data_IF_192186426813
#
_entry.id   IF_192186426813
#
_cell.length_a   1.000
_cell.length_b   1.000
_cell.length_c   1.000
_cell.angle_alpha   90.00
_cell.angle_beta   90.00
_cell.angle_gamma   90.00
#
_symmetry.space_group_name_H-M   'P 1'
#
loop_
_entity.id
_entity.type
_entity.pdbx_description
1 polymer ?
#
# COMPACT_ATOMS: atom_id res chain seq x y z
N UNK A 1 5.26 -14.71 2.73
CA UNK A 1 5.73 -13.76 1.58
C UNK A 1 7.27 -13.42 1.81
N UNK A 2 8.22 -12.98 1.05
CA UNK A 2 9.17 -11.76 1.78
C UNK A 2 9.14 -10.61 1.56
N UNK A 3 8.47 -9.95 2.70
CA UNK A 3 8.31 -8.46 2.10
C UNK A 3 9.24 -7.37 1.80
N UNK A 4 9.34 -6.62 1.27
CA UNK A 4 10.27 -5.43 0.87
C UNK A 4 10.01 -4.42 2.12
N UNK A 5 11.42 -4.28 2.76
CA UNK A 5 11.64 -3.18 4.14
C UNK A 5 11.66 -1.81 3.58
N UNK A 6 10.72 -1.44 4.22
CA UNK A 6 10.44 -0.08 3.64
C UNK A 6 10.89 0.69 5.29
N UNK A 7 11.63 2.04 4.43
CA UNK A 7 12.39 2.83 5.69
C UNK A 7 11.31 4.05 6.26
N UNK A 8 10.79 4.23 7.12
CA UNK A 8 9.96 4.75 7.47
C UNK A 8 9.97 6.43 7.46
N UNK A 9 11.20 6.63 8.03
CA UNK A 9 12.27 7.93 7.98
C UNK A 9 12.07 8.46 6.63
N UNK A 10 12.37 7.57 5.57
CA UNK A 10 12.47 7.85 4.12
C UNK A 10 11.53 8.34 3.17
N UNK A 11 10.26 7.85 3.36
CA UNK A 11 8.98 7.84 3.06
C UNK A 11 8.54 9.69 2.91
N UNK A 12 8.55 9.65 0.96
CA UNK A 12 8.36 11.06 1.04
C UNK A 12 7.61 10.66 -0.37
N UNK A 13 6.45 11.91 -0.55
CA UNK A 13 5.51 12.22 -1.50
C UNK A 13 6.42 13.01 -2.53
N UNK A 14 6.41 12.21 -3.84
CA UNK A 14 7.37 13.14 -4.75
C UNK A 14 6.01 14.78 -5.71
N UNK A 15 6.65 14.76 -6.80
CA UNK A 15 6.17 15.94 -7.20
C UNK A 15 4.91 15.15 -7.88
N UNK A 16 3.84 16.10 -8.00
CA UNK A 16 2.44 15.62 -8.36
C UNK A 16 1.48 14.44 -8.05
N UNK A 17 2.12 13.89 -6.45
CA UNK A 17 1.40 13.56 -5.55
C UNK A 17 0.02 13.42 -5.34
N UNK A 18 -1.22 12.68 -5.44
CA UNK A 18 -2.24 13.07 -4.87
C UNK A 18 -2.42 12.67 -3.38
N UNK A 19 -3.13 13.06 -2.42
CA UNK A 19 -3.17 13.23 -1.03
C UNK A 19 -4.54 13.01 -0.82
N UNK A 20 -4.66 11.69 0.27
CA UNK A 20 -6.30 12.23 1.02
C UNK A 20 -5.69 12.55 2.34
N UNK A 21 -6.55 13.17 3.81
CA UNK A 21 -6.44 13.20 4.91
C UNK A 21 -7.50 12.42 5.16
N UNK A 22 -7.58 11.39 6.46
CA UNK A 22 -8.26 11.04 7.60
C UNK A 22 -7.84 10.52 8.87
N UNK A 23 -8.56 9.48 9.18
CA UNK A 23 -7.98 8.77 10.72
C UNK A 23 -7.70 7.67 10.24
N UNK A 24 -6.45 7.02 11.78
CA UNK A 24 -5.87 5.95 11.30
C UNK A 24 -7.29 5.08 11.86
N UNK A 25 -7.21 3.96 11.98
CA UNK A 25 -8.27 2.76 12.24
C UNK A 25 -7.57 1.79 12.59
N UNK A 26 -6.23 1.65 12.87
CA UNK A 26 -5.21 0.99 13.49
C UNK A 26 -3.58 1.66 13.51
N UNK A 27 -2.85 1.37 14.51
CA UNK A 27 -1.28 1.71 14.57
C UNK A 27 -0.66 1.13 13.00
N UNK A 28 -0.26 2.55 12.73
CA UNK A 28 -0.16 2.42 11.13
C UNK A 28 1.55 3.71 10.97
N UNK A 29 2.37 2.91 10.36
CA UNK A 29 3.42 3.29 9.88
C UNK A 29 4.13 4.12 8.94
N UNK A 30 4.62 4.95 8.58
CA UNK A 30 4.60 5.32 6.94
C UNK A 30 5.20 4.78 6.40
N UNK A 31 4.98 4.79 5.72
CA UNK A 31 5.16 3.49 4.34
C UNK A 31 4.23 2.24 4.48
N UNK A 32 3.54 2.35 5.43
CA UNK A 32 2.33 1.07 4.85
C UNK A 32 1.55 1.25 4.04
N UNK A 33 1.11 0.28 3.13
CA UNK A 33 -0.34 0.44 2.48
C UNK A 33 -1.29 0.36 3.44
N UNK A 34 -2.17 1.12 2.51
CA UNK A 34 -3.46 1.31 3.53
C UNK A 34 -4.89 1.58 2.62
N UNK A 35 -5.90 0.91 3.39
CA UNK A 35 -7.32 1.52 2.28
C UNK A 35 -8.20 2.11 3.53
N UNK A 36 -9.19 2.74 2.97
CA UNK A 36 -10.02 3.34 3.65
C UNK A 36 -11.42 2.49 3.95
N UNK A 37 -11.55 1.90 4.86
CA UNK A 37 -12.71 1.35 4.85
C UNK A 37 -13.85 1.85 4.88
N UNK A 38 -14.77 2.12 3.93
CA UNK A 38 -16.11 3.00 4.02
C UNK A 38 -17.11 2.33 4.37
N UNK A 39 -17.10 1.02 4.74
CA UNK A 39 -18.42 -0.26 5.00
C UNK A 39 -18.28 -0.38 6.33
N UNK A 40 -17.61 0.27 7.35
CA UNK A 40 -17.77 -0.30 8.43
C UNK A 40 -16.86 0.76 9.79
N UNK A 41 -15.53 1.00 9.00
CA UNK A 41 -15.31 2.35 10.47
C UNK A 41 -14.86 3.66 9.63
N UNK A 42 -15.54 3.95 8.65
CA UNK A 42 -14.70 5.34 7.92
C UNK A 42 -13.52 5.76 8.27
N UNK A 43 -12.31 4.62 8.21
CA UNK A 43 -11.05 4.71 8.58
C UNK A 43 -9.86 4.52 7.60
N UNK A 44 -9.15 4.83 8.06
CA UNK A 44 -8.06 4.08 7.55
C UNK A 44 -7.32 3.19 8.16
N UNK A 45 -7.36 2.07 7.75
CA UNK A 45 -6.85 0.49 7.43
C UNK A 45 -5.79 -0.21 7.12
N UNK A 46 -4.94 -0.95 7.56
CA UNK A 46 -3.82 -1.62 6.97
C UNK A 46 -4.54 -2.37 5.97
N UNK A 47 -3.84 -2.61 4.34
CA UNK A 47 -4.17 -3.16 3.35
C UNK A 47 -3.53 -4.33 3.32
N UNK A 48 -4.73 -5.53 3.13
CA UNK A 48 -4.20 -7.01 3.00
C UNK A 48 -4.42 -7.82 1.87
N UNK A 49 -3.68 -8.44 0.72
CA UNK A 49 -4.46 -9.28 -0.24
C UNK A 49 -4.83 -10.02 -0.34
N UNK A 50 -4.61 -11.00 1.23
CA UNK A 50 -5.45 -12.51 1.59
C UNK A 50 -7.02 -12.01 2.34
N UNK A 51 -7.06 -10.78 3.00
CA UNK A 51 -8.27 -10.23 3.59
C UNK A 51 -9.56 -10.29 2.48
N UNK A 52 -10.37 -10.66 3.91
CA UNK A 52 -11.68 -11.47 3.49
C UNK A 52 -12.31 -10.21 2.34
N UNK A 53 -12.31 -9.21 2.92
CA UNK A 53 -12.91 -8.12 1.92
C UNK A 53 -12.17 -7.70 0.92
N UNK A 54 -13.14 -7.19 -0.09
CA UNK A 54 -12.47 -7.18 -1.47
C UNK A 54 -11.61 -5.52 -1.29
N UNK A 55 -12.40 -4.56 -0.28
CA UNK A 55 -11.80 -3.24 0.19
C UNK A 55 -10.65 -3.38 0.54
N UNK A 56 -10.40 -4.12 1.52
CA UNK A 56 -9.34 -4.44 1.74
C UNK A 56 -8.00 -5.00 1.17
N UNK A 57 -8.21 -5.34 0.10
CA UNK A 57 -7.33 -5.70 -0.91
C UNK A 57 -7.19 -4.72 -2.21
N UNK A 58 -7.88 -3.69 -2.13
CA UNK A 58 -8.06 -2.36 -3.15
C UNK A 58 -8.52 -2.20 -3.80
N UNK A 59 -10.03 -2.66 -3.67
CA UNK A 59 -11.16 -2.83 -5.15
C UNK A 59 -11.84 -1.08 -5.45
N UNK A 60 -11.69 -0.32 -3.97
CA UNK A 60 -12.75 0.69 -4.03
C UNK A 60 -11.84 2.03 -5.08
N UNK A 61 -10.68 1.66 -5.27
CA UNK A 61 -9.42 3.16 -5.68
C UNK A 61 -9.04 3.81 -3.99
N UNK A 62 -9.99 3.52 -3.08
CA UNK A 62 -9.25 3.95 -1.42
C UNK A 62 -8.01 3.27 -0.94
N UNK A 63 -7.03 2.78 -1.71
CA UNK A 63 -5.93 2.44 -1.99
C UNK A 63 -4.45 3.37 -1.68
N UNK A 64 -3.73 3.62 -1.07
CA UNK A 64 -2.72 4.57 -1.26
C UNK A 64 -1.60 3.82 0.07
N UNK A 65 -0.18 4.85 0.55
CA UNK A 65 0.62 4.86 1.12
C UNK A 65 0.14 5.84 2.39
N UNK A 66 0.71 5.25 3.17
CA UNK A 66 0.63 6.41 4.78
C UNK A 66 2.34 7.20 4.64
N UNK A 67 1.98 8.63 4.29
CA UNK A 67 2.69 9.28 4.32
C UNK A 67 3.60 9.70 5.80
N UNK A 68 2.99 9.46 6.89
CA UNK A 68 3.03 9.40 8.24
C UNK A 68 2.70 8.47 9.11
N UNK A 69 3.10 8.23 10.46
CA UNK A 69 2.70 7.37 11.06
C UNK A 69 1.51 7.66 12.40
N UNK A 70 0.76 6.59 12.70
CA UNK A 70 -0.23 7.44 13.32
C UNK A 70 -0.81 6.20 14.26
N UNK A 71 -0.75 6.49 15.32
CA UNK A 71 -1.98 5.19 16.51
C UNK A 71 -3.55 5.35 16.29
N UNK A 72 -3.92 3.84 16.25
CA UNK A 72 -5.69 4.20 16.42
C UNK A 72 -6.27 5.69 16.86
N UNK A 73 -7.11 6.21 16.11
CA UNK A 73 -7.76 7.23 16.22
C UNK A 73 -6.80 8.74 15.95
N UNK A 74 -6.05 8.54 15.41
CA UNK A 74 -4.84 9.62 15.15
C UNK A 74 -5.10 10.37 13.43
N UNK A 75 -4.98 11.43 13.30
CA UNK A 75 -4.50 12.22 11.78
C UNK A 75 -4.05 11.49 10.77
N UNK A 76 -3.89 11.37 9.79
CA UNK A 76 -2.89 10.21 8.84
C UNK A 76 -3.15 10.96 7.40
N UNK A 77 -2.24 11.18 6.85
CA UNK A 77 -1.88 11.40 5.33
C UNK A 77 -1.70 9.98 4.67
N UNK A 78 -2.29 9.95 3.37
CA UNK A 78 -2.47 8.59 2.49
C UNK A 78 -2.31 9.30 0.90
N UNK A 79 -0.99 8.89 0.64
CA UNK A 79 -0.98 9.38 -1.37
C UNK A 79 -1.50 8.03 -2.07
N UNK A 80 -2.32 8.39 -2.82
CA UNK A 80 -3.70 7.67 -3.80
C UNK A 80 -2.67 7.42 -4.71
N UNK A 81 -1.91 7.77 -5.67
CA UNK A 81 -1.17 8.22 -7.19
C UNK A 81 -0.08 8.85 -6.58
N UNK A 82 0.66 8.82 -7.86
CA UNK A 82 1.75 9.62 -8.61
C UNK A 82 3.33 9.00 -7.87
N UNK A 83 4.04 9.77 -7.74
CA UNK A 83 5.46 9.09 -7.37
C UNK A 83 5.67 9.03 -5.76
N UNK A 84 5.98 8.28 -5.45
CA UNK A 84 6.91 8.28 -4.12
C UNK A 84 8.27 7.68 -3.53
N UNK A 85 8.81 8.04 -2.77
CA UNK A 85 10.26 7.74 -2.28
C UNK A 85 9.85 6.80 -0.58
N UNK A 86 10.62 5.50 -0.10
CA UNK A 86 9.90 4.76 0.19
C UNK A 86 11.27 3.82 1.23
N UNK A 87 12.40 4.72 0.88
CA UNK A 87 13.44 3.86 1.55
C UNK A 87 13.96 2.20 1.21
N UNK A 88 13.92 2.18 0.41
CA UNK A 88 13.77 0.68 -0.26
C UNK A 88 14.39 0.52 -1.54
N UNK A 89 14.92 -0.78 -1.42
CA UNK A 89 16.07 -0.88 -2.06
C UNK A 89 15.13 -1.97 -3.55
N UNK A 90 14.58 -1.09 -4.26
CA UNK A 90 13.91 -1.83 -5.65
C UNK A 90 14.68 -2.45 -6.78
N UNK A 91 14.22 -3.13 -7.53
CA UNK A 91 14.68 -2.89 -8.80
C UNK A 91 13.77 -2.14 -9.81
N UNK A 92 14.66 -1.55 -10.78
CA UNK A 92 14.28 -0.55 -11.62
C UNK A 92 13.19 -1.49 -12.57
N UNK A 93 12.14 -1.04 -12.82
CA UNK A 93 11.20 -1.43 -13.39
C UNK A 93 10.07 -2.76 -12.98
N UNK A 94 10.69 -3.05 -12.20
CA UNK A 94 9.83 -4.29 -11.16
C UNK A 94 8.69 -3.47 -10.81
N UNK A 95 7.35 -4.39 -11.11
CA UNK A 95 6.02 -4.62 -10.51
C UNK A 95 5.95 -4.99 -9.18
N UNK A 96 5.28 -4.31 -8.00
CA UNK A 96 5.83 -4.76 -6.53
C UNK A 96 3.87 -4.56 -6.44
N UNK A 97 3.66 -5.55 -5.83
CA UNK A 97 2.01 -6.17 -5.39
C UNK A 97 1.77 -5.75 -3.64
N UNK A 98 0.58 -5.63 -3.62
CA UNK A 98 0.38 -5.78 -2.05
C UNK A 98 0.65 -7.44 -1.36
N UNK A 99 0.69 -7.20 0.01
CA UNK A 99 1.04 -8.56 0.57
C UNK A 99 -0.07 -9.06 0.98
N UNK A 100 0.25 -10.36 1.64
CA UNK A 100 -0.55 -11.23 2.89
C UNK A 100 -0.54 -10.55 4.10
N UNK A 101 0.83 -9.70 4.21
CA UNK A 101 1.34 -8.79 5.48
C UNK A 101 0.72 -7.65 5.63
N UNK A 102 -0.04 -7.23 6.41
CA UNK A 102 -1.10 -6.40 6.52
C UNK A 102 0.00 -4.89 6.22
N UNK A 103 0.02 -4.42 5.32
CA UNK A 103 0.27 -2.82 4.97
C UNK A 103 1.66 -2.99 4.20
N UNK A 104 2.25 -4.24 4.02
CA UNK A 104 3.65 -4.54 2.95
C UNK A 104 3.39 -4.76 1.34
N UNK A 105 4.54 -4.77 1.09
CA UNK A 105 4.90 -4.98 -0.52
C UNK A 105 5.38 -6.27 -0.66
N UNK A 106 5.27 -6.86 -1.82
CA UNK A 106 6.25 -7.91 -2.04
C UNK A 106 6.33 -7.53 -3.38
N UNK A 107 7.55 -8.69 -4.25
CA UNK A 107 7.08 -8.52 -5.46
C UNK A 107 5.96 -9.91 -6.25
N UNK A 108 6.25 -10.27 -7.63
CA UNK A 108 5.17 -11.18 -8.26
C UNK A 108 5.79 -12.29 -7.11
N UNK A 109 6.58 -12.59 -7.51
CA UNK A 109 6.89 -14.67 -7.13
C UNK A 109 6.60 -14.57 -6.05
N UNK A 110 6.25 -13.78 -5.02
CA UNK A 110 5.69 -14.21 -3.42
C UNK A 110 4.33 -14.21 -3.32
N UNK A 111 3.71 -13.69 -4.50
CA UNK A 111 1.76 -13.92 -4.50
C UNK A 111 1.90 -15.75 -4.23
N UNK A 112 1.49 -16.27 -3.20
CA UNK A 112 1.16 -17.34 -3.13
C UNK A 112 -0.44 -17.52 -3.11
N UNK A 113 -0.28 -19.43 -2.94
CA UNK A 113 -2.07 -19.67 -2.98
C UNK A 113 -3.01 -18.90 -1.46
N UNK A 114 -3.94 -18.23 -2.47
CA UNK A 114 -5.12 -17.34 -1.98
C UNK A 114 -4.64 -16.15 -1.93
N UNK A 115 -3.70 -15.75 -2.51
CA UNK A 115 -3.44 -14.41 -2.63
C UNK A 115 -4.00 -13.10 -3.67
N UNK A 116 -4.88 -12.40 -3.16
CA UNK A 116 -5.56 -11.58 -4.63
C UNK A 116 -4.28 -10.70 -5.54
N UNK A 117 -4.15 -10.65 -6.65
CA UNK A 117 -3.31 -9.97 -7.32
C UNK A 117 -4.03 -8.71 -7.19
N UNK A 118 -3.12 -8.04 -6.68
CA UNK A 118 -2.89 -6.24 -6.23
C UNK A 118 -1.93 -5.39 -6.68
N UNK A 119 -1.89 -4.84 -8.15
CA UNK A 119 -0.60 -3.92 -8.31
C UNK A 119 -0.81 -2.87 -7.69
N UNK A 120 0.47 -2.48 -6.75
CA UNK A 120 0.63 -1.08 -6.51
C UNK A 120 1.14 -0.05 -7.04
N UNK A 121 1.90 -0.70 -8.16
CA UNK A 121 2.52 0.10 -8.67
C UNK A 121 4.18 -0.43 -9.58
N UNK A 122 4.41 0.52 -10.43
CA UNK A 122 6.04 0.13 -10.93
C UNK A 122 7.38 1.07 -10.36
N UNK A 123 8.27 0.43 -9.70
CA UNK A 123 9.32 1.01 -9.27
C UNK A 123 10.24 1.95 -10.82
N UNK A 124 10.14 3.08 -10.44
CA UNK A 124 10.58 4.05 -11.51
C UNK A 124 12.43 4.37 -11.16
N UNK A 125 12.95 3.39 -10.18
CA UNK A 125 14.09 3.67 -9.62
C UNK A 125 14.50 2.72 -8.64
N UNK A 126 15.60 2.43 -7.99
CA UNK A 126 15.82 1.52 -7.14
C UNK A 126 15.20 2.58 -5.74
N UNK A 127 14.55 3.61 -5.61
CA UNK A 127 14.07 4.28 -4.36
C UNK A 127 12.86 4.37 -4.75
N UNK A 128 12.65 4.92 -6.00
CA UNK A 128 11.11 5.77 -6.17
C UNK A 128 10.23 4.79 -6.63
N UNK A 129 8.82 4.62 -6.36
CA UNK A 129 7.23 3.73 -6.60
C UNK A 129 6.51 4.84 -6.98
N UNK A 130 6.33 4.45 -8.80
CA UNK A 130 4.82 5.32 -9.16
C UNK A 130 3.59 4.17 -8.72
N UNK A 131 3.12 4.88 -8.13
CA UNK A 131 1.79 4.11 -7.67
C UNK A 131 0.53 4.57 -8.08
N UNK A 132 0.58 3.27 -8.57
CA UNK A 132 -1.52 3.24 -9.38
C UNK A 132 -1.61 1.73 -9.16
N UNK A 133 -2.67 2.12 -8.22
CA UNK A 133 -3.29 0.78 -7.92
C UNK A 133 -3.72 -0.18 -8.90
N UNK A 134 -3.94 -1.33 -9.13
CA UNK A 134 -4.42 -2.25 -10.20
C UNK A 134 -5.18 -3.22 -9.35
N UNK A 135 -6.66 -3.38 -9.08
CA UNK A 135 -6.84 -5.13 -8.29
C UNK A 135 -7.59 -5.60 -9.89
N UNK A 136 -7.04 -6.94 -9.41
CA UNK A 136 -7.54 -8.13 -10.80
C UNK A 136 -8.57 -8.69 -10.72
N UNK A 137 -9.16 -8.61 -9.31
CA UNK A 137 -10.54 -9.48 -8.30
C UNK A 137 -10.00 -10.97 -8.56
N UNK A 138 -8.57 -11.46 -8.65
CA UNK A 138 -8.89 -12.73 -9.01
C UNK A 138 -7.31 -13.41 -7.73
N UNK A 139 -7.47 -14.39 -7.13
CA UNK A 139 -6.83 -15.33 -6.26
C UNK A 139 -5.73 -15.74 -6.88
N UNK A 140 -4.37 -15.65 -6.48
CA UNK A 140 -3.48 -16.77 -6.82
C UNK A 140 -4.18 -18.29 -6.61
N UNK A 141 -3.49 -19.49 -7.85
CA UNK A 141 -3.94 -20.69 -7.32
C UNK A 141 -2.95 -21.81 -6.53
#
# INVERSE_FOLDING_TARGET
>A
MADITLTPASVVAGTGATTKTGTAGAAIAAGDFVYLDTATTGKWQLADSDAASAEARGQTGNIGVALNSAAANQPIVVQTGGPVTLGAVFTAGQTLYLSDTPGKLCPLADITGGDYYTIVGLASSTSVLNIDFQYSGVASP
#
